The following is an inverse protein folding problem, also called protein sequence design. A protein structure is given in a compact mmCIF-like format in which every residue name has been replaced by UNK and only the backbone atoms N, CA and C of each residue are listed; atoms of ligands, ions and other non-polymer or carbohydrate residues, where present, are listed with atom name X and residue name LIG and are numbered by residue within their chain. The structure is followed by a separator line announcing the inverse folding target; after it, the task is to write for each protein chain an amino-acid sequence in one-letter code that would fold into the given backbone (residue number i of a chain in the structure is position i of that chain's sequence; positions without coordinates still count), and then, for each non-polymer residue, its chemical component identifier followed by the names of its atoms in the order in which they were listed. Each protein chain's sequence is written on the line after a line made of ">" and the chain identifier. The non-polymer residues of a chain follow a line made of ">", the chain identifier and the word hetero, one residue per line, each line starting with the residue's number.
data_IF_002787881100
#
_entry.id   IF_002787881100
#
_cell.length_a   1.000
_cell.length_b   1.000
_cell.length_c   1.000
_cell.angle_alpha   90.00
_cell.angle_beta   90.00
_cell.angle_gamma   90.00
#
_symmetry.space_group_name_H-M   'P 1'
#
loop_
_entity.id
_entity.type
_entity.pdbx_description
1 polymer ?
#
# COMPACT_ATOMS: atom_id res chain seq x y z
N UNK A 1 25.44 -22.95 -28.61
CA UNK A 1 25.60 -21.44 -27.50
C UNK A 1 24.61 -21.17 -27.63
N UNK A 2 23.40 -21.65 -26.78
CA UNK A 2 22.17 -21.00 -26.07
C UNK A 2 22.49 -18.63 -26.11
N UNK A 3 21.40 -18.05 -26.85
CA UNK A 3 21.27 -16.69 -26.16
C UNK A 3 20.55 -16.73 -24.47
N UNK A 4 21.46 -16.37 -23.64
CA UNK A 4 21.60 -15.85 -22.14
C UNK A 4 19.93 -14.72 -22.42
N UNK A 5 18.55 -15.57 -21.95
CA UNK A 5 17.53 -14.51 -21.78
C UNK A 5 17.91 -13.79 -20.47
N UNK A 6 18.51 -12.50 -20.46
CA UNK A 6 18.51 -11.38 -19.63
C UNK A 6 17.12 -11.27 -19.06
N UNK A 7 17.15 -11.69 -17.62
CA UNK A 7 15.93 -11.43 -17.09
C UNK A 7 15.59 -9.67 -16.82
N UNK A 8 14.74 -9.06 -17.52
CA UNK A 8 14.53 -8.04 -17.44
C UNK A 8 13.83 -8.04 -15.97
N UNK A 9 14.54 -7.03 -15.10
CA UNK A 9 14.60 -6.94 -13.58
C UNK A 9 13.32 -6.12 -13.39
N UNK A 10 12.74 -6.11 -11.69
CA UNK A 10 11.08 -6.17 -11.93
C UNK A 10 11.42 -4.40 -11.95
N UNK A 11 10.22 -3.82 -12.95
CA UNK A 11 9.66 -3.05 -13.17
C UNK A 11 9.41 -2.11 -12.61
N UNK A 12 9.64 -1.32 -11.57
CA UNK A 12 9.43 -0.11 -10.89
C UNK A 12 7.77 0.02 -10.45
N UNK A 13 7.32 -0.57 -9.90
CA UNK A 13 5.56 -0.70 -9.68
C UNK A 13 5.46 0.77 -9.19
N UNK A 14 4.93 1.94 -9.64
CA UNK A 14 4.34 2.99 -9.23
C UNK A 14 3.00 3.30 -8.82
N UNK A 15 3.37 3.62 -7.59
CA UNK A 15 1.93 3.54 -6.58
C UNK A 15 0.82 4.57 -7.33
N UNK A 16 -0.37 3.79 -7.42
CA UNK A 16 -1.87 3.99 -8.30
C UNK A 16 -2.29 5.44 -7.27
N UNK A 17 -2.45 6.35 -7.29
CA UNK A 17 -2.96 7.47 -7.30
C UNK A 17 -4.79 7.00 -7.25
N UNK A 18 -5.69 6.69 -6.29
CA UNK A 18 -6.91 6.68 -5.86
C UNK A 18 -7.49 7.82 -5.52
N UNK A 19 -9.01 8.29 -5.84
CA UNK A 19 -9.60 9.22 -5.01
C UNK A 19 -10.50 8.47 -4.34
N UNK A 20 -10.31 8.28 -2.77
CA UNK A 20 -11.29 7.42 -1.47
C UNK A 20 -11.88 8.24 -1.41
N UNK A 21 -13.48 8.28 -1.01
CA UNK A 21 -14.57 8.85 -0.02
C UNK A 21 -14.39 7.70 0.92
N UNK A 22 -14.12 8.39 2.04
CA UNK A 22 -13.88 8.17 3.39
C UNK A 22 -14.82 9.11 4.60
N UNK A 23 -15.43 8.56 5.34
CA UNK A 23 -15.54 8.97 6.36
C UNK A 23 -15.12 9.92 7.13
N UNK A 24 -15.43 11.02 7.32
CA UNK A 24 -14.17 11.84 8.03
C UNK A 24 -14.06 11.43 9.51
N UNK A 25 -14.71 11.15 10.27
CA UNK A 25 -13.93 10.53 11.78
C UNK A 25 -13.19 9.69 11.35
N UNK A 26 -13.72 8.64 10.52
CA UNK A 26 -12.10 7.53 10.03
C UNK A 26 -11.06 7.72 9.69
N UNK A 27 -11.65 9.12 8.70
CA UNK A 27 -9.99 9.78 8.27
C UNK A 27 -9.33 10.43 9.39
N UNK A 28 -9.95 11.13 10.03
CA UNK A 28 -9.05 11.59 11.58
C UNK A 28 -8.90 10.75 12.63
N UNK A 29 -9.47 9.51 12.94
CA UNK A 29 -8.35 8.54 13.50
C UNK A 29 -7.36 7.98 13.10
N UNK A 30 -7.04 7.76 11.28
CA UNK A 30 -6.06 7.51 10.54
C UNK A 30 -5.14 8.52 11.06
N UNK A 31 -5.30 9.59 10.42
CA UNK A 31 -4.94 10.58 10.54
C UNK A 31 -4.01 11.03 12.10
N UNK A 32 -4.44 10.44 13.04
CA UNK A 32 -3.69 10.66 14.51
C UNK A 32 -2.94 8.95 14.33
N UNK A 33 -2.76 8.02 13.89
CA UNK A 33 -2.42 6.50 13.92
C UNK A 33 -1.62 7.22 12.95
N UNK A 34 -1.29 7.56 12.41
CA UNK A 34 -0.28 7.99 11.26
C UNK A 34 0.89 8.92 11.88
N UNK A 35 -0.15 10.19 13.27
CA UNK A 35 1.04 10.83 13.25
C UNK A 35 1.78 10.19 14.92
N UNK A 36 1.12 9.26 15.31
CA UNK A 36 1.43 8.54 16.12
C UNK A 36 2.77 7.44 15.78
N UNK A 37 2.52 7.27 15.01
CA UNK A 37 3.78 6.27 13.68
C UNK A 37 4.79 6.73 12.95
N UNK A 38 4.96 8.87 13.76
CA UNK A 38 5.37 9.15 12.40
C UNK A 38 5.52 8.87 10.85
N UNK A 39 4.15 8.66 10.64
CA UNK A 39 3.98 8.29 9.31
C UNK A 39 3.44 9.47 8.80
N UNK A 40 3.00 8.81 7.05
CA UNK A 40 1.90 9.74 6.29
C UNK A 40 0.66 8.94 6.29
N UNK A 41 -0.11 9.71 6.45
CA UNK A 41 -1.51 9.60 6.43
C UNK A 41 -1.62 8.30 5.17
N UNK A 42 -1.34 8.64 4.09
CA UNK A 42 -1.16 7.40 2.96
C UNK A 42 -0.46 6.51 2.83
N UNK A 43 0.79 6.61 3.68
CA UNK A 43 1.40 5.33 4.19
C UNK A 43 0.60 4.44 5.54
N UNK A 44 0.07 5.20 5.78
CA UNK A 44 -0.93 4.55 7.24
C UNK A 44 -1.85 3.41 6.12
N UNK A 45 -3.00 4.65 5.59
CA UNK A 45 -3.84 3.89 4.84
C UNK A 45 -3.05 2.40 4.24
N UNK A 46 -1.95 2.31 3.13
CA UNK A 46 -1.43 1.59 2.44
C UNK A 46 -1.00 0.19 3.52
N UNK A 47 -0.60 0.49 5.00
CA UNK A 47 -0.46 -0.60 6.11
C UNK A 47 -1.95 -1.13 6.37
N UNK A 48 -2.74 -0.58 6.96
CA UNK A 48 -3.97 -0.62 6.85
C UNK A 48 -4.96 -1.63 5.99
N UNK A 49 -4.72 -1.37 4.52
CA UNK A 49 -5.19 -2.03 3.53
C UNK A 49 -4.46 -3.46 3.62
N UNK A 50 -3.16 -3.74 3.57
CA UNK A 50 -2.61 -4.28 3.84
C UNK A 50 -2.31 -5.60 4.23
N UNK A 51 -2.88 -4.72 5.51
CA UNK A 51 -2.91 -5.92 7.00
C UNK A 51 -4.43 -6.30 6.93
N UNK A 52 -5.10 -5.64 6.33
CA UNK A 52 -6.74 -6.07 5.96
C UNK A 52 -6.68 -6.94 4.80
N UNK A 53 -6.22 -7.16 4.15
CA UNK A 53 -5.99 -8.14 2.54
C UNK A 53 -5.50 -9.31 3.12
N UNK A 54 -4.65 -9.38 3.65
CA UNK A 54 -3.58 -11.09 4.31
C UNK A 54 -4.70 -11.11 5.53
N UNK A 55 -5.10 -10.34 6.40
CA UNK A 55 -6.34 -10.91 7.58
C UNK A 55 -7.74 -11.63 6.47
N UNK A 56 -8.28 -11.37 5.43
CA UNK A 56 -9.18 -11.71 4.65
C UNK A 56 -8.11 -13.03 3.77
N UNK A 57 -6.96 -13.00 3.77
CA UNK A 57 -6.56 -13.94 3.23
C UNK A 57 -6.36 -13.74 1.14
N UNK A 58 -6.17 -12.42 1.40
CA UNK A 58 -5.98 -12.31 0.00
C UNK A 58 -4.98 -11.22 -0.54
N UNK A 59 -3.60 -11.48 0.20
CA UNK A 59 -2.70 -10.47 0.19
C UNK A 59 -2.28 -10.61 -1.53
N UNK A 60 -1.75 -9.92 -2.05
CA UNK A 60 -1.05 -9.94 -3.31
C UNK A 60 -0.08 -10.34 -3.48
N UNK A 61 0.06 -11.46 -4.39
CA UNK A 61 1.95 -12.45 -4.07
C UNK A 61 2.65 -11.54 -4.58
#
# INVERSE_FOLDING_TARGET
>A
MSPESAAAGPAKRQPKKVLLRLDPDVHAAIAKWAADDLRSVNGQLEFALRLALKQAGRAPD
#
